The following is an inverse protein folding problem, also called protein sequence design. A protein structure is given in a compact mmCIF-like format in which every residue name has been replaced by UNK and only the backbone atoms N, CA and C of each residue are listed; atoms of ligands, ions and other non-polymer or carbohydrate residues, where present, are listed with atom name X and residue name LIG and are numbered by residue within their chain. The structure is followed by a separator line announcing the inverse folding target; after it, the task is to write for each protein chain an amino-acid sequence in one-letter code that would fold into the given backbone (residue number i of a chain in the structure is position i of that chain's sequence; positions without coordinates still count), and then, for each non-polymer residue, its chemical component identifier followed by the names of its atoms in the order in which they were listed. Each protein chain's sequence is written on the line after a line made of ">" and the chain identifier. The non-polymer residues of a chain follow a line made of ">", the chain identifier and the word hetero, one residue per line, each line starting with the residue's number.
data_IF_334720710636
#
_entry.id   IF_334720710636
#
_cell.length_a   1.000
_cell.length_b   1.000
_cell.length_c   1.000
_cell.angle_alpha   90.00
_cell.angle_beta   90.00
_cell.angle_gamma   90.00
#
_symmetry.space_group_name_H-M   'P 1'
#
loop_
_entity.id
_entity.type
_entity.pdbx_description
1 polymer ?
#
# COMPACT_ATOMS: atom_id res chain seq x y z
N UNK A 1 6.93 9.42 4.37
CA UNK A 1 5.96 9.83 4.80
C UNK A 1 6.32 9.21 5.98
N UNK A 2 5.94 7.31 6.11
CA UNK A 2 6.11 6.99 7.66
C UNK A 2 6.89 7.06 8.82
N UNK A 3 8.33 7.40 7.96
CA UNK A 3 9.61 7.49 8.83
C UNK A 3 10.07 9.38 9.34
N UNK A 4 8.70 9.99 9.30
CA UNK A 4 9.16 11.45 9.44
C UNK A 4 8.78 11.58 11.02
N UNK A 5 7.94 10.31 11.51
CA UNK A 5 7.81 10.28 13.23
C UNK A 5 8.98 10.25 13.79
N UNK A 6 9.83 9.76 13.02
CA UNK A 6 10.98 9.42 13.72
C UNK A 6 12.39 10.74 13.77
N UNK A 7 11.91 11.99 13.12
CA UNK A 7 12.81 12.82 12.80
C UNK A 7 13.66 12.56 11.39
N UNK A 8 13.13 11.85 10.81
CA UNK A 8 13.99 11.12 9.57
C UNK A 8 13.84 11.75 8.45
N UNK A 9 14.52 11.61 7.26
CA UNK A 9 13.97 12.60 5.93
C UNK A 9 13.76 11.60 4.97
N UNK A 10 13.34 10.88 3.94
CA UNK A 10 13.87 10.13 3.27
C UNK A 10 12.85 10.36 1.85
N UNK A 11 13.92 10.52 0.83
CA UNK A 11 13.86 10.59 -0.50
C UNK A 11 12.89 9.99 -1.15
N UNK A 12 11.85 10.06 -2.13
CA UNK A 12 11.49 8.85 -2.46
C UNK A 12 12.39 8.11 -4.01
N UNK A 13 13.10 8.46 -4.71
CA UNK A 13 13.81 8.37 -5.52
C UNK A 13 14.61 7.64 -5.08
N UNK A 14 15.41 7.77 -3.86
CA UNK A 14 16.34 7.15 -2.86
C UNK A 14 15.41 5.95 -2.71
N UNK A 15 14.34 5.71 -2.10
CA UNK A 15 13.83 4.47 -1.56
C UNK A 15 13.18 3.71 -3.11
N UNK A 16 13.04 4.05 -4.04
CA UNK A 16 12.78 3.50 -5.67
C UNK A 16 14.34 3.12 -5.52
N UNK A 17 15.49 3.28 -5.98
CA UNK A 17 16.75 3.23 -5.85
C UNK A 17 17.09 1.71 -4.87
N UNK A 18 16.74 2.11 -3.36
CA UNK A 18 17.12 1.32 -2.58
C UNK A 18 16.30 -0.33 -2.74
N UNK A 19 15.44 -0.33 -3.83
CA UNK A 19 13.97 -1.06 -3.89
C UNK A 19 14.86 -2.30 -4.49
N UNK A 20 15.63 -1.27 -5.94
CA UNK A 20 16.10 -1.70 -7.49
C UNK A 20 14.73 -1.75 -7.85
N UNK A 21 13.61 -0.92 -7.86
CA UNK A 21 12.41 -0.67 -8.72
C UNK A 21 12.75 0.29 -9.78
N UNK A 22 13.70 1.28 -9.96
CA UNK A 22 13.51 2.11 -10.86
C UNK A 22 12.83 1.72 -12.21
N UNK A 23 13.16 1.04 -12.87
CA UNK A 23 12.33 0.33 -13.93
C UNK A 23 11.42 -0.34 -14.13
N UNK A 24 10.29 -0.88 -12.78
CA UNK A 24 9.41 -1.01 -13.01
C UNK A 24 8.25 -0.14 -12.07
N UNK A 25 8.68 0.61 -11.29
CA UNK A 25 7.69 1.07 -10.79
C UNK A 25 6.80 2.01 -11.11
N UNK A 26 6.95 2.47 -12.29
CA UNK A 26 5.60 3.45 -12.94
C UNK A 26 4.69 2.13 -13.83
N UNK A 27 5.53 1.11 -13.85
CA UNK A 27 4.19 0.14 -14.38
C UNK A 27 3.61 -0.66 -13.37
N UNK A 28 3.92 -0.47 -12.15
CA UNK A 28 3.96 -2.07 -11.42
C UNK A 28 3.69 -1.61 -10.10
N UNK A 29 4.16 -0.22 -9.54
CA UNK A 29 4.69 0.12 -8.60
C UNK A 29 5.56 -0.93 -7.41
N UNK A 30 5.92 -1.37 -6.48
CA UNK A 30 6.75 -1.78 -5.64
C UNK A 30 5.62 -2.45 -4.14
N UNK A 31 6.11 -3.39 -4.55
CA UNK A 31 5.23 -4.33 -3.65
C UNK A 31 5.68 -4.31 -1.59
N UNK A 32 4.87 -4.46 -0.23
CA UNK A 32 5.20 -3.48 0.78
C UNK A 32 6.82 -4.53 0.98
N UNK A 33 7.00 -5.83 0.48
CA UNK A 33 7.81 -6.40 1.18
C UNK A 33 9.08 -5.75 0.53
N UNK A 34 9.13 -5.45 -0.78
CA UNK A 34 10.56 -4.58 -0.92
C UNK A 34 10.52 -2.99 -0.87
N UNK A 35 9.53 -2.61 0.13
CA UNK A 35 9.54 -1.61 0.34
C UNK A 35 10.33 -1.76 2.24
N UNK A 36 9.17 -2.86 3.00
CA UNK A 36 10.27 -3.32 3.76
C UNK A 36 11.55 -3.69 3.41
N UNK A 37 12.43 -4.31 2.62
CA UNK A 37 13.80 -4.63 2.10
C UNK A 37 14.66 -3.44 2.21
N UNK A 38 13.99 -2.45 1.54
CA UNK A 38 14.54 -0.85 0.51
C UNK A 38 14.75 0.10 2.30
N UNK A 39 13.94 -0.11 2.73
CA UNK A 39 13.60 0.64 4.21
C UNK A 39 14.92 0.41 5.04
N UNK A 40 15.17 -1.42 4.70
CA UNK A 40 16.33 -1.89 5.97
C UNK A 40 17.53 -1.41 5.43
N UNK A 41 17.78 -0.74 4.33
CA UNK A 41 19.26 -0.95 3.80
C UNK A 41 19.53 0.69 4.34
N UNK A 42 18.24 1.58 4.12
CA UNK A 42 18.36 2.61 4.36
C UNK A 42 18.80 3.07 6.15
N UNK A 43 17.80 2.76 6.69
CA UNK A 43 17.41 2.37 8.44
C UNK A 43 17.18 1.35 8.98
N UNK A 44 18.40 0.91 9.05
CA UNK A 44 18.47 -0.49 9.50
C UNK A 44 18.07 -0.73 11.40
N UNK A 45 17.80 0.31 11.86
CA UNK A 45 17.33 0.34 13.17
C UNK A 45 15.84 0.42 13.16
N UNK A 46 15.00 0.62 12.31
CA UNK A 46 13.90 0.44 11.58
C UNK A 46 13.09 -0.78 11.12
N UNK A 47 11.84 -1.51 11.68
CA UNK A 47 11.77 -2.25 10.67
C UNK A 47 9.92 -2.10 10.63
N UNK A 48 9.19 -2.60 9.17
CA UNK A 48 7.50 -2.79 8.71
C UNK A 48 7.38 -4.06 9.31
N UNK A 49 5.97 -3.17 10.27
CA UNK A 49 5.19 -4.53 10.81
C UNK A 49 3.62 -4.26 9.56
N UNK A 50 2.99 -5.37 9.38
CA UNK A 50 1.62 -5.32 8.49
C UNK A 50 1.35 -6.60 9.21
N UNK A 51 -0.22 -6.22 8.59
CA UNK A 51 -1.30 -6.99 8.93
C UNK A 51 -2.56 -6.98 7.75
N UNK A 52 -2.96 -7.95 7.42
CA UNK A 52 -4.29 -8.49 6.32
C UNK A 52 -5.57 -8.50 7.35
N UNK A 53 -6.67 -8.43 6.55
CA UNK A 53 -7.69 -8.44 7.51
C UNK A 53 -7.64 -7.55 8.59
N UNK A 54 -7.28 -6.69 8.29
CA UNK A 54 -7.26 -5.17 9.46
C UNK A 54 -8.80 -4.69 10.03
N UNK A 55 -9.04 -3.82 10.65
CA UNK A 55 -10.24 -3.60 11.21
C UNK A 55 -9.55 -1.88 11.32
N UNK A 56 -11.10 -0.86 11.18
CA UNK A 56 -10.67 -0.09 11.44
C UNK A 56 -10.27 0.55 12.81
N UNK A 57 -11.24 -0.16 13.85
CA UNK A 57 -10.81 0.29 15.42
C UNK A 57 -8.96 0.15 15.34
N UNK A 58 -8.82 -0.88 15.00
CA UNK A 58 -7.10 -1.23 15.08
C UNK A 58 -6.07 -0.21 14.41
N UNK A 59 -6.49 0.38 13.47
CA UNK A 59 -6.01 1.54 12.79
C UNK A 59 -6.33 2.81 14.35
N UNK A 60 -7.18 3.13 14.22
CA UNK A 60 -7.81 3.95 15.81
C UNK A 60 -6.92 3.90 16.99
N UNK A 61 -6.73 2.67 17.35
CA UNK A 61 -5.70 2.29 18.19
C UNK A 61 -4.30 2.77 18.02
N UNK A 62 -3.91 2.17 17.06
CA UNK A 62 -2.71 2.67 16.54
C UNK A 62 -2.46 4.34 16.78
N UNK A 63 -2.95 5.06 15.72
CA UNK A 63 -2.93 5.96 16.06
C UNK A 63 -3.05 6.92 17.48
N UNK A 64 -3.95 6.01 18.10
CA UNK A 64 -3.61 6.70 19.89
C UNK A 64 -2.63 6.32 20.45
N UNK A 65 -2.34 5.49 19.91
CA UNK A 65 -0.69 5.41 20.41
C UNK A 65 -0.02 6.05 19.58
N UNK A 66 0.01 6.92 19.20
CA UNK A 66 0.81 7.79 17.99
C UNK A 66 1.13 7.15 16.72
N UNK A 67 1.28 5.79 16.38
CA UNK A 67 1.78 5.25 15.07
C UNK A 67 1.07 5.96 14.01
N UNK A 68 1.84 6.56 13.01
CA UNK A 68 1.38 6.65 11.51
C UNK A 68 0.99 5.21 10.93
N UNK A 69 -0.11 4.92 10.42
CA UNK A 69 -0.82 3.67 10.01
C UNK A 69 -0.87 4.13 8.59
N UNK A 70 -0.05 3.07 7.27
CA UNK A 70 -0.26 3.18 6.20
C UNK A 70 -1.12 2.02 5.99
N UNK A 71 -2.07 2.20 4.35
CA UNK A 71 -3.13 1.31 4.29
C UNK A 71 -2.77 1.18 2.51
N UNK A 72 -3.06 -1.02 1.82
CA UNK A 72 -3.14 -0.48 0.37
C UNK A 72 -4.34 -0.70 0.26
N UNK A 73 -5.05 0.05 -0.82
CA UNK A 73 -6.49 -0.19 -0.80
C UNK A 73 -6.75 0.34 -2.32
N UNK A 74 -7.96 0.40 -2.84
CA UNK A 74 -8.24 0.73 -4.30
C UNK A 74 -8.43 2.06 -3.99
N UNK A 75 -7.55 2.95 -4.90
CA UNK A 75 -7.81 4.20 -4.83
C UNK A 75 -8.80 5.28 -5.24
N UNK A 76 -9.29 5.93 -5.25
CA UNK A 76 -10.25 7.07 -6.00
C UNK A 76 -9.78 7.58 -6.91
N UNK A 77 -9.44 7.75 -7.95
CA UNK A 77 -9.07 9.01 -9.03
C UNK A 77 -9.93 9.28 -10.08
N UNK A 78 -10.20 10.56 -10.59
CA UNK A 78 -10.17 10.79 -11.65
C UNK A 78 -10.27 10.09 -12.96
N UNK A 79 -10.90 9.64 -13.94
CA UNK A 79 -10.55 8.90 -14.74
C UNK A 79 -9.95 9.71 -16.40
N UNK A 80 -9.81 10.86 -16.29
CA UNK A 80 -9.38 11.81 -17.11
C UNK A 80 -7.43 12.04 -16.84
N UNK A 81 -6.82 11.50 -15.64
CA UNK A 81 -5.52 11.79 -15.57
C UNK A 81 -4.59 10.82 -15.92
N UNK A 82 -4.69 9.99 -16.20
CA UNK A 82 -3.49 8.39 -16.87
C UNK A 82 -4.45 7.94 -17.85
N UNK A 83 -4.53 8.27 -18.98
CA UNK A 83 -5.09 7.61 -20.05
C UNK A 83 -3.55 6.57 -20.50
N UNK A 84 -3.47 5.50 -19.40
CA UNK A 84 -3.00 4.42 -20.16
C UNK A 84 -3.44 3.42 -21.51
N UNK A 85 -3.02 4.16 -22.52
CA UNK A 85 -3.18 3.64 -24.04
C UNK A 85 -3.29 2.07 -23.80
N UNK A 86 -5.08 1.55 -23.56
CA UNK A 86 -4.97 -0.12 -23.67
C UNK A 86 -5.10 -0.49 -25.25
N UNK A 87 -3.72 0.04 -25.94
CA UNK A 87 -3.58 -0.87 -26.95
C UNK A 87 -2.94 -2.82 -26.63
N UNK A 88 -4.09 -3.41 -26.72
CA UNK A 88 -3.87 -4.81 -26.89
C UNK A 88 -5.46 -5.31 -26.85
N UNK A 89 -6.36 -5.00 -27.57
CA UNK A 89 -8.05 -5.45 -26.98
C UNK A 89 -7.85 -7.00 -27.38
N UNK A 90 -7.31 -7.64 -28.15
CA UNK A 90 -8.13 -8.98 -28.47
C UNK A 90 -6.90 -9.95 -28.29
N UNK A 91 -5.67 -9.71 -29.28
CA UNK A 91 -5.14 -11.28 -28.35
C UNK A 91 -4.62 -11.47 -27.26
N UNK A 92 -4.23 -11.00 -26.33
CA UNK A 92 -3.70 -10.40 -25.12
C UNK A 92 -4.82 -11.70 -24.59
N UNK A 93 -6.26 -10.94 -24.47
CA UNK A 93 -7.58 -11.96 -23.93
C UNK A 93 -7.58 -13.30 -24.29
N UNK A 94 -7.65 -13.14 -25.62
CA UNK A 94 -7.72 -14.77 -26.20
C UNK A 94 -6.62 -15.56 -25.22
N UNK A 95 -4.88 -15.14 -25.80
CA UNK A 95 -3.81 -15.93 -25.00
C UNK A 95 -4.04 -15.87 -23.50
N UNK A 96 -4.72 -14.94 -22.34
CA UNK A 96 -4.99 -15.03 -21.24
C UNK A 96 -6.09 -16.51 -20.76
N UNK A 97 -7.39 -16.33 -21.79
CA UNK A 97 -8.35 -17.26 -21.56
C UNK A 97 -7.87 -18.26 -22.04
N UNK A 98 -6.82 -18.94 -22.96
CA UNK A 98 -6.40 -20.30 -23.34
C UNK A 98 -5.29 -20.61 -22.06
N UNK A 99 -4.66 -20.00 -21.26
CA UNK A 99 -3.11 -20.04 -20.72
C UNK A 99 -3.88 -20.25 -19.40
N UNK A 100 -4.83 -19.47 -18.90
CA UNK A 100 -5.80 -19.56 -17.66
C UNK A 100 -4.50 -18.68 -16.59
N UNK A 101 -4.18 -17.87 -17.42
CA UNK A 101 -3.36 -16.78 -16.46
C UNK A 101 -4.09 -15.59 -15.82
N UNK A 102 -3.80 -15.20 -14.19
CA UNK A 102 -4.80 -14.94 -13.44
C UNK A 102 -4.91 -13.58 -14.19
N UNK A 103 -6.19 -12.94 -13.82
CA UNK A 103 -6.59 -11.50 -14.26
C UNK A 103 -6.36 -10.73 -12.84
N UNK A 104 -6.48 -9.14 -13.18
CA UNK A 104 -6.45 -8.31 -11.89
C UNK A 104 -7.67 -7.88 -11.74
N UNK A 105 -8.31 -7.97 -10.69
CA UNK A 105 -9.60 -7.43 -10.54
C UNK A 105 -9.70 -5.42 -10.31
N UNK A 106 -8.32 -5.50 -9.68
CA UNK A 106 -7.87 -3.42 -9.16
C UNK A 106 -7.71 -3.50 -9.99
N UNK A 107 -7.57 -1.76 -10.89
CA UNK A 107 -7.05 -1.16 -11.13
C UNK A 107 -6.16 0.05 -10.88
N UNK A 108 -6.39 0.14 -9.40
CA UNK A 108 -5.89 1.43 -9.12
C UNK A 108 -5.39 1.15 -7.53
N UNK A 109 -4.74 0.03 -7.26
CA UNK A 109 -3.83 0.00 -5.77
C UNK A 109 -3.24 1.15 -5.79
N UNK A 110 -3.54 1.75 -4.14
CA UNK A 110 -2.63 2.60 -3.91
C UNK A 110 -2.29 2.40 -2.15
N UNK A 111 -1.22 3.45 -2.04
CA UNK A 111 -0.52 3.36 -0.45
C UNK A 111 -0.98 4.94 -0.07
N UNK A 112 -2.07 5.02 1.08
CA UNK A 112 -1.79 6.48 1.84
C UNK A 112 -1.93 5.90 3.38
N UNK A 113 -1.23 7.00 4.21
CA UNK A 113 -1.25 7.20 5.19
C UNK A 113 -3.00 8.19 5.56
N UNK A 114 -3.29 7.15 6.97
CA UNK A 114 -4.78 7.01 7.65
C UNK A 114 -3.92 8.15 8.91
N UNK A 115 -4.20 9.53 8.95
CA UNK A 115 -4.47 10.71 10.03
C UNK A 115 -5.05 10.62 10.99
N UNK A 116 -6.50 10.04 10.63
CA UNK A 116 -7.72 9.41 11.30
C UNK A 116 -8.58 8.98 10.86
N UNK A 117 -9.17 8.43 12.04
CA UNK A 117 -10.42 7.65 11.99
C UNK A 117 -12.15 8.41 12.92
N UNK A 118 -12.43 8.35 12.43
CA UNK A 118 -13.58 9.30 13.05
C UNK A 118 -15.00 8.48 12.77
N UNK A 119 -15.09 6.87 13.80
CA UNK A 119 -16.34 5.80 13.86
C UNK A 119 -17.49 6.75 13.78
N UNK A 120 -17.73 7.66 14.55
CA UNK A 120 -19.05 7.60 14.91
C UNK A 120 -19.64 9.00 14.09
N UNK A 121 -18.67 9.86 13.08
CA UNK A 121 -19.32 10.30 11.81
C UNK A 121 -18.79 9.81 10.55
N UNK A 122 -18.31 8.91 10.64
CA UNK A 122 -18.14 7.49 9.53
C UNK A 122 -16.94 8.65 8.10
N UNK A 123 -15.88 8.87 8.86
CA UNK A 123 -14.86 8.95 7.58
C UNK A 123 -13.86 8.98 7.98
N UNK A 124 -12.64 9.14 7.34
CA UNK A 124 -11.69 8.63 7.63
C UNK A 124 -10.47 10.04 6.99
N UNK A 125 -9.42 10.23 7.55
CA UNK A 125 -8.57 11.16 6.88
C UNK A 125 -7.27 10.66 6.45
N UNK A 126 -6.88 11.23 5.08
CA UNK A 126 -5.63 10.45 4.46
C UNK A 126 -4.60 11.62 4.64
N UNK A 127 -3.39 11.25 4.73
CA UNK A 127 -2.52 11.79 3.47
C UNK A 127 -1.83 11.58 2.51
N UNK A 128 -2.32 11.77 1.67
CA UNK A 128 -2.46 10.74 0.41
C UNK A 128 -0.90 10.92 -0.59
N UNK A 129 -0.34 10.58 -1.21
CA UNK A 129 0.83 10.64 -2.12
C UNK A 129 0.92 11.31 -3.36
N UNK A 130 -0.73 10.56 -3.86
CA UNK A 130 -1.17 10.92 -5.18
C UNK A 130 -0.84 12.76 -5.54
N UNK A 131 -0.30 13.39 -6.45
CA UNK A 131 0.17 14.62 -6.84
C UNK A 131 -1.08 15.46 -6.76
N UNK A 132 -2.16 14.98 -7.03
CA UNK A 132 -3.27 16.26 -7.00
C UNK A 132 -3.84 16.30 -5.53
N UNK A 133 -3.30 15.54 -4.09
CA UNK A 133 -3.82 15.09 -3.07
C UNK A 133 -2.27 15.51 -2.38
N UNK A 134 -1.62 15.54 -2.95
CA UNK A 134 -0.53 15.74 -2.18
C UNK A 134 -0.14 16.95 -1.64
N UNK A 135 0.22 16.90 0.16
CA UNK A 135 -0.07 18.09 0.80
C UNK A 135 -1.71 18.79 0.93
N UNK A 136 -2.74 18.08 1.04
CA UNK A 136 -4.52 18.30 1.47
C UNK A 136 -4.50 17.38 2.22
N UNK A 137 -5.61 17.43 3.23
CA UNK A 137 -6.39 16.68 3.67
C UNK A 137 -7.66 16.02 2.76
N UNK A 138 -7.28 14.63 2.52
CA UNK A 138 -8.39 14.01 1.92
C UNK A 138 -9.54 13.11 2.82
N UNK A 139 -10.45 13.27 2.88
CA UNK A 139 -11.27 12.66 3.48
C UNK A 139 -12.58 11.73 2.83
N UNK A 140 -12.49 10.54 3.60
CA UNK A 140 -13.07 9.18 2.60
C UNK A 140 -14.70 8.81 3.46
N UNK A 141 -15.45 8.33 3.31
CA UNK A 141 -15.84 8.05 4.04
C UNK A 141 -15.95 6.62 4.47
N UNK A 142 -16.15 5.93 5.26
CA UNK A 142 -15.26 4.92 6.16
C UNK A 142 -16.19 3.40 5.67
N UNK A 143 -17.87 3.55 5.24
CA UNK A 143 -17.96 2.35 4.21
C UNK A 143 -17.38 2.70 2.84
N UNK A 144 -17.00 3.39 2.22
CA UNK A 144 -16.36 3.52 0.74
C UNK A 144 -14.82 3.17 0.89
N UNK A 145 -14.25 3.42 2.03
CA UNK A 145 -13.46 3.08 2.60
C UNK A 145 -13.27 1.24 2.96
N UNK A 146 -13.81 0.69 3.27
CA UNK A 146 -13.92 -0.70 3.61
C UNK A 146 -14.26 -1.68 2.70
N UNK A 147 -14.89 -1.20 1.42
CA UNK A 147 -15.56 -1.48 0.36
C UNK A 147 -14.33 -1.80 -0.87
N UNK A 148 -13.42 -0.78 -0.27
CA UNK A 148 -12.49 -0.42 -1.10
C UNK A 148 -11.06 -1.07 -0.98
N UNK A 149 -10.70 -1.46 0.63
CA UNK A 149 -9.75 -1.70 1.19
C UNK A 149 -9.08 -3.09 0.76
N UNK A 150 -8.80 -3.48 -0.36
CA UNK A 150 -8.20 -4.23 -0.70
C UNK A 150 -7.40 -4.03 -2.09
N UNK A 151 -6.03 -4.57 -2.32
CA UNK A 151 -5.50 -4.84 -3.62
C UNK A 151 -5.03 -5.85 -4.27
N UNK A 152 -4.94 -5.97 -5.66
CA UNK A 152 -4.32 -7.20 -6.02
C UNK A 152 -3.31 -6.89 -6.84
N UNK A 153 -2.35 -7.99 -7.29
CA UNK A 153 -1.05 -7.68 -8.05
C UNK A 153 -0.86 -9.02 -8.23
N UNK A 154 0.29 -9.70 -10.14
CA UNK A 154 1.15 -9.88 -10.06
C UNK A 154 2.48 -9.97 -9.86
N UNK A 155 2.48 -11.38 -9.12
CA UNK A 155 4.12 -11.38 -8.36
C UNK A 155 4.60 -12.37 -9.26
N UNK A 156 5.41 -13.26 -9.07
CA UNK A 156 6.30 -14.13 -9.17
C UNK A 156 6.93 -14.88 -8.71
N UNK A 157 6.61 -16.20 -8.46
CA UNK A 157 7.19 -17.52 -7.85
C UNK A 157 8.46 -17.81 -7.97
N UNK A 158 9.12 -18.61 -6.93
CA UNK A 158 10.47 -19.12 -7.42
C UNK A 158 10.87 -19.34 -8.42
N UNK A 159 9.82 -20.10 -9.26
CA UNK A 159 9.95 -20.47 -10.85
C UNK A 159 10.04 -19.18 -11.90
N UNK A 160 10.00 -17.82 -11.24
CA UNK A 160 9.24 -17.45 -12.38
C UNK A 160 8.36 -17.05 -12.80
N UNK A 161 7.33 -17.74 -12.62
CA UNK A 161 6.21 -18.04 -12.63
C UNK A 161 5.17 -16.86 -12.50
N UNK A 162 4.24 -16.44 -12.77
CA UNK A 162 3.06 -15.26 -12.83
C UNK A 162 2.15 -16.23 -11.47
N UNK A 163 1.98 -15.04 -10.26
CA UNK A 163 1.62 -15.72 -9.27
C UNK A 163 0.49 -14.41 -8.50
N UNK A 164 -0.86 -14.87 -9.18
CA UNK A 164 -1.90 -13.60 -8.16
C UNK A 164 -1.52 -13.17 -7.06
N UNK A 165 -1.82 -12.42 -6.19
CA UNK A 165 -1.54 -12.28 -4.95
C UNK A 165 -2.88 -10.72 -4.58
N UNK A 166 -3.42 -11.51 -3.47
CA UNK A 166 -4.93 -10.57 -3.07
C UNK A 166 -4.33 -10.06 -1.74
N UNK A 167 -4.45 -8.62 -1.36
CA UNK A 167 -4.30 -8.09 -0.34
C UNK A 167 -5.46 -7.76 0.50
N UNK A 168 -6.07 -8.68 1.56
CA UNK A 168 -7.38 -8.13 1.98
C UNK A 168 -6.85 -7.22 3.46
N UNK A 169 -7.47 -6.00 3.34
CA UNK A 169 -7.56 -4.95 4.57
C UNK A 169 -6.12 -4.79 4.59
N UNK A 170 -5.05 -4.57 3.56
CA UNK A 170 -3.68 -4.49 4.71
C UNK A 170 -3.40 -3.14 5.06
N UNK A 171 -2.83 -3.22 6.24
CA UNK A 171 -2.17 -1.71 6.86
C UNK A 171 -0.64 -2.50 7.41
N UNK A 172 -0.17 -1.42 7.26
CA UNK A 172 1.38 -1.64 7.74
C UNK A 172 1.97 0.09 8.42
N UNK A 173 2.53 -0.17 9.15
CA UNK A 173 3.83 0.93 9.56
C UNK A 173 4.99 0.63 9.78
N UNK A 174 5.45 1.75 10.29
CA UNK A 174 6.80 1.54 10.43
C UNK A 174 7.21 1.81 12.10
N UNK A 175 8.24 0.95 12.89
CA UNK A 175 8.40 0.92 13.96
C UNK A 175 9.83 0.66 14.15
N UNK A 176 10.80 1.17 15.51
CA UNK A 176 12.37 0.97 16.09
C UNK A 176 12.04 -0.52 16.29
N UNK A 177 13.19 -1.12 16.01
CA UNK A 177 13.90 -2.91 16.23
C UNK A 177 13.71 -2.64 17.80
N UNK A 178 12.85 -3.47 18.34
CA UNK A 178 12.43 -4.16 19.32
C UNK A 178 10.94 -3.64 20.28
N UNK A 179 10.42 -3.15 18.97
CA UNK A 179 8.74 -2.56 19.95
C UNK A 179 8.40 -3.52 19.38
N UNK A 180 7.14 -3.19 20.76
CA UNK A 180 6.74 -4.68 20.71
C UNK A 180 5.16 -4.37 20.62
N UNK A 181 4.83 -3.25 20.52
CA UNK A 181 2.75 -3.21 20.71
C UNK A 181 2.11 -3.32 19.72
N UNK A 182 3.07 -3.35 17.88
CA UNK A 182 2.29 -3.77 16.60
C UNK A 182 2.10 -5.30 17.36
N UNK A 183 2.67 -6.53 17.67
CA UNK A 183 2.49 -7.45 17.97
C UNK A 183 1.29 -7.82 18.85
N UNK A 184 1.08 -6.82 20.00
CA UNK A 184 -0.38 -6.94 20.55
C UNK A 184 -1.81 -7.06 19.95
N UNK A 185 -1.48 -6.46 18.33
CA UNK A 185 -2.58 -6.25 17.30
C UNK A 185 -2.55 -7.16 16.65
N UNK A 186 -1.54 -8.29 16.74
CA UNK A 186 -1.87 -9.12 15.57
C UNK A 186 -0.80 -9.17 14.28
N UNK A 187 -0.40 -7.75 14.28
CA UNK A 187 0.79 -7.15 13.14
C UNK A 187 2.34 -8.27 13.42
N UNK A 188 2.62 -8.37 11.78
CA UNK A 188 3.99 -9.31 12.04
C UNK A 188 5.15 -8.42 11.16
N UNK A 189 6.04 -9.04 11.77
CA UNK A 189 7.55 -8.29 10.95
C UNK A 189 7.62 -8.66 9.88
N UNK A 190 8.36 -7.80 8.47
CA UNK A 190 8.53 -7.67 7.96
C UNK A 190 10.06 -7.68 6.77
#
# INVERSE_FOLDING_TARGET
>A
MLVSRYGLKLDQELMVEACGARSSVMKVGIPLIDLAKGLRKIYPELVVWEKSGSKLKEIQTLLAKDYLVAVDWQGVFVADEYEDDEEDGWWKSFWNKMTKVPVLKGSQGHYCIVMEVELKKGFLRFADPYGHYAGKDRFVATWEFEERWWDDRLDRDTQGRKKYVFEDRLMFLVAKKGDKFPATLGMTRI
#
